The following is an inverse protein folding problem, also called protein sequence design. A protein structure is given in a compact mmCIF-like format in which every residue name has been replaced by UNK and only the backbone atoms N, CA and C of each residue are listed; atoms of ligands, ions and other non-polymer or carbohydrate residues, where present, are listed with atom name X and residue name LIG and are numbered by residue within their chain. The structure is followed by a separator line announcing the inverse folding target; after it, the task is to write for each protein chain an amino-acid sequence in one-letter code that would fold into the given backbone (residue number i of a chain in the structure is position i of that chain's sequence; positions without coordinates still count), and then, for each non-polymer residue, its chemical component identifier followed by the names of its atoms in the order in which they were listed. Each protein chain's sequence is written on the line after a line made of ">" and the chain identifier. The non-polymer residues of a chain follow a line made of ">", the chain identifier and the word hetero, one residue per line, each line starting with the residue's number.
data_IF_380125780037
#
_entry.id   IF_380125780037
#
_cell.length_a   1.000
_cell.length_b   1.000
_cell.length_c   1.000
_cell.angle_alpha   90.00
_cell.angle_beta   90.00
_cell.angle_gamma   90.00
#
_symmetry.space_group_name_H-M   'P 1'
#
loop_
_entity.id
_entity.type
_entity.pdbx_description
1 polymer ?
#
# COMPACT_ATOMS: atom_id res chain seq x y z
N UNK A 1 2.35 51.22 -19.76
CA UNK A 1 1.57 50.01 -19.56
C UNK A 1 2.72 49.09 -19.61
N UNK A 2 3.30 48.63 -18.57
CA UNK A 2 4.32 47.80 -18.49
C UNK A 2 3.38 45.90 -18.64
N UNK A 3 3.60 45.05 -19.62
CA UNK A 3 3.03 44.27 -19.79
C UNK A 3 3.43 43.30 -18.89
N UNK A 4 2.75 42.60 -17.64
CA UNK A 4 2.90 42.07 -17.16
C UNK A 4 3.29 40.57 -17.48
N UNK A 5 4.13 40.36 -17.84
CA UNK A 5 4.57 39.41 -18.25
C UNK A 5 5.00 38.20 -17.48
N UNK A 6 3.67 37.43 -16.80
CA UNK A 6 3.74 36.58 -15.97
C UNK A 6 4.84 35.63 -16.31
N UNK A 7 5.98 34.96 -15.84
CA UNK A 7 6.74 34.27 -16.24
C UNK A 7 6.12 32.72 -15.84
N UNK A 8 6.01 31.73 -17.16
CA UNK A 8 5.22 30.66 -16.68
C UNK A 8 6.17 29.55 -15.89
N UNK A 9 5.71 28.83 -14.78
CA UNK A 9 6.86 28.10 -14.22
C UNK A 9 6.49 26.72 -14.28
N UNK A 10 7.56 26.19 -14.12
CA UNK A 10 7.14 24.18 -14.45
C UNK A 10 6.67 23.99 -13.44
N UNK A 11 6.04 24.59 -12.45
CA UNK A 11 5.43 24.38 -11.26
C UNK A 11 4.85 22.52 -10.70
N UNK A 12 3.61 22.17 -12.00
CA UNK A 12 3.33 20.89 -12.37
C UNK A 12 4.16 20.14 -12.36
N UNK A 13 4.97 19.97 -13.69
CA UNK A 13 6.11 19.42 -14.11
C UNK A 13 7.19 18.88 -12.59
N UNK A 14 7.62 20.04 -11.75
CA UNK A 14 8.98 19.56 -11.21
C UNK A 14 7.75 18.77 -9.63
N UNK A 15 6.32 19.19 -9.36
CA UNK A 15 5.56 18.97 -8.44
C UNK A 15 5.50 17.01 -8.88
N UNK A 16 5.25 16.81 -9.86
CA UNK A 16 4.88 15.47 -10.44
C UNK A 16 6.90 14.50 -10.64
N UNK A 17 7.44 15.54 -10.77
CA UNK A 17 9.00 14.84 -11.29
C UNK A 17 9.03 14.14 -9.90
N UNK A 18 9.04 15.09 -8.64
CA UNK A 18 9.33 14.44 -6.76
C UNK A 18 8.36 13.93 -6.44
N UNK A 19 7.07 13.57 -6.56
CA UNK A 19 6.19 13.13 -5.91
C UNK A 19 6.30 11.44 -5.91
N UNK A 20 7.46 11.24 -6.50
CA UNK A 20 7.91 9.47 -6.42
C UNK A 20 8.55 9.62 -5.08
N UNK A 21 9.59 10.41 -4.88
CA UNK A 21 10.01 10.58 -3.32
C UNK A 21 9.51 9.87 -2.47
N UNK A 22 8.40 10.51 -1.65
CA UNK A 22 7.34 9.77 -0.50
C UNK A 22 7.30 8.64 -0.72
N UNK A 23 6.77 8.09 -1.75
CA UNK A 23 6.19 6.93 -2.49
C UNK A 23 7.34 5.74 -2.19
N UNK A 24 8.55 5.87 -2.93
CA UNK A 24 9.27 5.55 -2.38
C UNK A 24 10.12 4.86 -1.28
N UNK A 25 10.23 6.26 0.03
CA UNK A 25 9.97 6.20 1.08
C UNK A 25 9.19 5.25 2.18
N UNK A 26 8.00 5.34 1.97
CA UNK A 26 6.86 4.41 2.16
C UNK A 26 7.11 3.33 1.69
N UNK A 27 7.48 2.68 0.49
CA UNK A 27 7.95 1.46 0.20
C UNK A 27 8.70 0.76 0.97
N UNK A 28 9.98 1.48 1.22
CA UNK A 28 11.65 0.77 2.06
C UNK A 28 10.96 0.69 3.18
N UNK A 29 10.27 1.93 4.21
CA UNK A 29 10.03 1.99 5.40
C UNK A 29 9.12 0.44 5.50
N UNK A 30 8.24 0.18 4.72
CA UNK A 30 7.56 -1.53 4.32
C UNK A 30 8.21 -2.29 4.25
N UNK A 31 8.97 -2.24 3.41
CA UNK A 31 10.00 -3.61 3.42
C UNK A 31 10.95 -3.88 4.38
N UNK A 32 11.40 -2.92 4.86
CA UNK A 32 12.42 -2.71 6.37
C UNK A 32 11.12 -3.32 7.71
N UNK A 33 9.85 -2.84 7.82
CA UNK A 33 9.15 -3.14 8.75
C UNK A 33 9.34 -1.82 9.80
N UNK A 34 9.22 -0.61 9.10
CA UNK A 34 10.53 0.80 10.16
C UNK A 34 9.27 0.83 11.13
N UNK A 35 7.64 0.72 10.91
CA UNK A 35 6.61 1.23 11.37
C UNK A 35 6.42 0.10 12.77
N UNK A 36 6.78 -0.92 12.81
CA UNK A 36 5.88 -1.96 13.75
C UNK A 36 6.79 -1.76 15.23
N UNK A 37 8.27 -1.66 15.16
CA UNK A 37 9.45 -1.33 16.83
C UNK A 37 9.05 -0.03 17.08
N UNK A 38 8.17 1.19 16.43
CA UNK A 38 7.32 2.07 16.69
C UNK A 38 5.92 2.43 17.25
N UNK A 39 5.52 0.93 17.60
CA UNK A 39 4.42 0.60 18.07
C UNK A 39 4.29 1.17 19.37
N UNK A 40 5.06 0.92 20.70
CA UNK A 40 4.95 1.16 21.43
C UNK A 40 5.85 2.43 22.39
N UNK A 41 6.04 3.11 21.34
CA UNK A 41 6.60 4.46 21.39
C UNK A 41 7.90 4.91 20.71
N UNK A 42 8.54 6.59 20.68
CA UNK A 42 9.26 6.80 20.24
C UNK A 42 10.47 6.18 20.14
N UNK A 43 11.18 6.57 19.78
CA UNK A 43 12.71 5.48 19.42
C UNK A 43 14.12 6.42 18.37
N UNK A 44 15.48 6.16 18.57
CA UNK A 44 16.24 7.20 18.33
C UNK A 44 16.35 6.42 17.05
N UNK A 45 17.06 6.90 15.70
CA UNK A 45 17.74 6.45 14.95
C UNK A 45 18.67 4.87 15.11
N UNK A 46 19.30 5.25 16.16
CA UNK A 46 20.29 4.25 16.07
C UNK A 46 19.13 2.95 17.43
N UNK A 47 18.72 3.20 17.74
CA UNK A 47 17.57 1.97 18.55
C UNK A 47 16.71 1.88 18.02
N UNK A 48 16.60 2.03 16.86
CA UNK A 48 15.66 1.51 15.67
C UNK A 48 16.55 1.16 14.59
N UNK A 49 18.13 1.17 14.33
CA UNK A 49 18.55 0.46 13.49
C UNK A 49 19.06 -0.71 14.20
N UNK A 50 19.18 -0.97 15.37
CA UNK A 50 20.06 -1.83 15.79
C UNK A 50 18.95 -2.83 16.15
N UNK A 51 17.17 -2.30 16.29
CA UNK A 51 16.03 -3.47 16.07
C UNK A 51 15.52 -3.86 14.40
N UNK A 52 15.97 -3.07 13.62
CA UNK A 52 16.10 -4.15 12.46
C UNK A 52 17.18 -4.12 11.60
N UNK A 53 18.29 -4.17 12.91
CA UNK A 53 19.87 -4.50 11.93
C UNK A 53 19.96 -4.13 11.21
N UNK A 54 19.87 -2.48 10.50
CA UNK A 54 19.93 -2.21 9.40
C UNK A 54 21.45 -1.05 9.99
N UNK A 55 21.94 -0.68 8.59
CA UNK A 55 22.90 0.63 8.70
C UNK A 55 21.96 2.03 9.41
N UNK A 56 22.52 2.60 10.35
CA UNK A 56 21.92 3.54 11.04
C UNK A 56 21.98 4.66 10.27
N UNK A 57 23.02 5.55 9.54
CA UNK A 57 23.33 6.53 8.65
C UNK A 57 22.14 6.50 7.72
N UNK A 58 22.21 5.18 7.08
CA UNK A 58 21.16 5.26 5.83
C UNK A 58 20.12 5.27 6.26
N UNK A 59 19.61 4.41 7.09
CA UNK A 59 18.05 4.60 8.34
C UNK A 59 17.48 5.69 8.26
N UNK A 60 18.53 6.67 9.22
CA UNK A 60 18.40 8.38 9.69
C UNK A 60 17.59 8.75 8.43
N UNK A 61 18.45 9.07 7.06
CA UNK A 61 17.58 9.58 5.75
C UNK A 61 16.46 9.04 5.61
N UNK A 62 16.32 7.87 5.95
CA UNK A 62 14.77 7.36 5.41
C UNK A 62 13.52 8.00 6.78
N UNK A 63 14.05 7.67 7.56
CA UNK A 63 13.05 7.86 8.68
C UNK A 63 12.66 10.36 8.63
N UNK A 64 13.38 10.65 8.14
CA UNK A 64 13.57 12.32 7.81
C UNK A 64 12.36 11.83 6.52
N UNK A 65 12.91 11.23 5.40
CA UNK A 65 11.90 11.32 4.33
C UNK A 65 10.46 10.68 4.67
N UNK A 66 10.23 9.16 5.29
CA UNK A 66 8.86 9.03 6.11
C UNK A 66 8.19 10.24 6.76
N UNK A 67 9.11 11.33 7.73
CA UNK A 67 8.92 12.27 8.49
C UNK A 67 7.67 13.69 7.28
N UNK A 68 8.50 14.08 6.14
CA UNK A 68 8.38 14.20 4.91
C UNK A 68 6.90 14.00 4.66
N UNK A 69 6.45 12.26 3.82
CA UNK A 69 5.89 11.96 3.92
C UNK A 69 4.16 11.64 4.83
N UNK A 70 4.77 12.39 5.74
CA UNK A 70 3.54 12.54 6.79
C UNK A 70 2.79 10.97 7.83
N UNK A 71 4.25 9.52 7.50
CA UNK A 71 3.85 8.74 8.12
C UNK A 71 4.50 8.76 9.45
N UNK A 72 5.55 9.50 9.82
CA UNK A 72 6.23 9.45 11.33
C UNK A 72 6.13 11.04 11.18
N UNK A 73 6.31 11.01 13.14
CA UNK A 73 6.94 12.43 13.09
C UNK A 73 8.28 12.33 14.23
N UNK A 74 8.98 13.49 14.52
CA UNK A 74 10.12 13.48 14.73
C UNK A 74 9.64 14.52 16.22
N UNK A 75 10.53 14.55 17.31
CA UNK A 75 10.65 15.53 18.31
C UNK A 75 12.14 15.31 18.66
N UNK A 76 12.93 16.35 19.08
CA UNK A 76 14.31 15.89 19.05
C UNK A 76 14.93 14.88 17.94
N UNK A 77 15.41 14.01 18.92
CA UNK A 77 15.86 12.79 17.98
C UNK A 77 14.72 11.49 17.89
N UNK A 78 13.85 11.62 18.49
CA UNK A 78 13.02 10.48 18.31
C UNK A 78 11.57 10.53 17.72
N UNK A 79 11.55 9.46 16.73
CA UNK A 79 11.14 9.45 15.53
C UNK A 79 9.15 8.31 16.59
N UNK A 80 8.37 8.93 16.28
CA UNK A 80 6.92 8.01 16.37
C UNK A 80 6.43 8.04 15.07
N UNK A 81 5.49 6.55 15.13
CA UNK A 81 4.48 6.62 14.16
C UNK A 81 3.23 7.96 14.18
N UNK A 82 3.01 7.95 12.94
CA UNK A 82 1.47 9.20 12.60
C UNK A 82 0.32 8.04 13.13
N UNK A 83 -0.76 8.71 13.73
CA UNK A 83 -1.94 7.73 14.08
C UNK A 83 -2.10 6.25 12.78
N UNK A 84 -1.99 7.73 11.94
CA UNK A 84 -2.23 6.70 10.41
C UNK A 84 -1.63 5.61 10.11
N UNK A 85 0.04 5.66 10.34
CA UNK A 85 1.58 4.49 10.38
C UNK A 85 0.92 3.63 11.22
N UNK A 86 0.56 4.37 12.77
CA UNK A 86 -0.05 3.34 13.65
C UNK A 86 -0.78 2.38 13.15
N UNK A 87 -1.73 2.73 12.66
CA UNK A 87 -3.38 1.81 12.47
C UNK A 87 -2.95 0.99 11.02
N UNK A 88 -2.58 1.69 10.13
CA UNK A 88 -2.31 0.71 8.78
C UNK A 88 -1.19 0.03 8.97
N UNK A 89 0.08 0.60 9.17
CA UNK A 89 1.37 0.02 8.73
C UNK A 89 2.32 -0.68 10.14
N UNK A 90 1.51 -0.73 10.96
CA UNK A 90 2.06 -1.64 12.04
C UNK A 90 1.34 -3.73 11.77
N UNK A 91 2.57 -4.09 11.81
CA UNK A 91 1.96 -5.68 11.90
C UNK A 91 1.28 -5.97 13.14
N UNK A 92 0.28 -7.05 12.60
CA UNK A 92 -0.07 -7.53 13.62
C UNK A 92 -1.54 -6.99 13.94
N UNK A 93 -1.88 -5.91 13.48
CA UNK A 93 -3.46 -4.90 13.36
C UNK A 93 -3.86 -5.30 11.93
N UNK A 94 -5.50 -5.93 12.56
CA UNK A 94 -6.58 -6.35 11.70
C UNK A 94 -6.66 -5.61 10.00
N UNK A 95 -6.03 -4.06 10.13
CA UNK A 95 -6.19 -2.97 9.26
C UNK A 95 -4.86 -2.92 8.42
N UNK A 96 -3.46 -3.54 8.79
CA UNK A 96 -2.28 -4.10 8.30
C UNK A 96 -2.27 -3.81 6.87
N UNK A 97 -1.43 -2.83 6.43
CA UNK A 97 -1.35 -3.13 4.86
C UNK A 97 0.05 -2.66 4.75
N UNK A 98 1.00 -2.97 5.30
CA UNK A 98 2.32 -3.02 4.97
C UNK A 98 2.85 -4.25 3.85
N UNK A 99 2.02 -5.68 3.84
CA UNK A 99 2.25 -6.80 3.11
C UNK A 99 2.18 -6.41 1.62
N UNK A 100 1.51 -5.38 1.70
CA UNK A 100 1.30 -4.56 0.10
C UNK A 100 2.76 -4.41 -0.48
N UNK A 101 3.49 -4.39 -0.37
CA UNK A 101 4.65 -3.68 -0.73
C UNK A 101 5.16 -4.37 -1.47
N UNK A 102 5.18 -5.57 -1.85
CA UNK A 102 5.37 -6.35 -2.87
C UNK A 102 4.62 -6.13 -3.98
N UNK A 103 3.45 -6.29 -3.95
CA UNK A 103 2.55 -5.68 -5.60
C UNK A 103 2.49 -3.91 -5.48
N UNK A 104 3.05 -3.28 -4.49
CA UNK A 104 3.95 -2.07 -5.21
C UNK A 104 4.99 -2.01 -5.87
N UNK A 105 5.60 -2.78 -5.65
CA UNK A 105 7.25 -3.06 -6.00
C UNK A 105 6.50 -3.50 -7.22
N UNK A 106 6.15 -4.46 -7.98
CA UNK A 106 5.62 -5.26 -9.03
C UNK A 106 5.12 -4.21 -10.28
N UNK A 107 4.27 -3.28 -9.55
CA UNK A 107 2.97 -2.42 -9.87
C UNK A 107 3.80 -1.13 -10.85
N UNK A 108 4.93 -0.70 -9.75
CA UNK A 108 5.54 0.44 -10.36
C UNK A 108 6.89 -0.39 -11.05
N UNK A 109 7.12 -1.30 -10.91
CA UNK A 109 8.37 -1.64 -11.89
C UNK A 109 7.43 -1.82 -12.99
N UNK A 110 6.50 -2.09 -13.69
CA UNK A 110 5.53 -2.09 -14.51
C UNK A 110 5.54 -1.24 -15.33
N UNK A 111 4.84 0.38 -14.45
CA UNK A 111 4.70 1.28 -14.36
C UNK A 111 6.11 2.29 -15.02
N UNK A 112 7.39 1.73 -15.28
CA UNK A 112 8.51 2.08 -16.21
C UNK A 112 8.81 1.96 -17.15
N UNK A 113 7.95 0.86 -18.10
CA UNK A 113 7.49 0.09 -19.30
C UNK A 113 6.47 1.07 -20.04
N UNK A 114 5.52 1.57 -19.46
CA UNK A 114 4.06 2.28 -19.65
C UNK A 114 4.40 2.83 -21.41
N UNK A 115 5.82 3.71 -21.72
CA UNK A 115 5.98 4.00 -22.99
C UNK A 115 6.14 3.51 -23.92
N UNK A 116 6.72 1.80 -23.39
CA UNK A 116 6.80 0.89 -24.48
C UNK A 116 5.79 0.33 -24.61
N UNK A 117 4.93 -0.09 -23.50
CA UNK A 117 3.77 -0.62 -23.50
C UNK A 117 2.93 0.23 -24.62
N UNK A 118 2.60 1.39 -24.25
CA UNK A 118 1.99 2.14 -25.59
C UNK A 118 2.65 2.11 -27.04
N UNK A 119 3.66 2.36 -26.99
CA UNK A 119 4.46 2.18 -28.50
C UNK A 119 4.34 0.96 -29.11
N UNK A 120 4.44 -0.33 -28.53
CA UNK A 120 4.22 -1.55 -28.96
C UNK A 120 2.76 -2.26 -28.77
N UNK A 121 1.84 -1.59 -28.39
CA UNK A 121 0.76 -2.05 -27.51
C UNK A 121 0.28 -3.37 -27.28
N UNK A 122 1.83 -3.64 -27.09
CA UNK A 122 2.16 -5.11 -26.14
C UNK A 122 2.44 -4.95 -24.32
N UNK A 123 1.86 -5.27 -23.49
CA UNK A 123 2.04 -5.06 -21.95
C UNK A 123 3.76 -5.38 -22.10
N UNK A 124 4.49 -4.85 -21.07
CA UNK A 124 5.82 -5.09 -21.18
C UNK A 124 6.12 -5.86 -19.56
N UNK A 125 5.04 -6.06 -18.59
CA UNK A 125 5.03 -6.60 -17.60
C UNK A 125 3.79 -6.81 -17.46
N UNK A 126 3.60 -8.34 -17.88
CA UNK A 126 2.28 -8.69 -17.45
C UNK A 126 2.20 -9.65 -16.55
N UNK A 127 1.86 -9.88 -15.42
CA UNK A 127 1.61 -11.06 -14.41
C UNK A 127 0.47 -12.45 -14.94
N UNK A 128 0.91 -13.06 -15.77
CA UNK A 128 -0.05 -14.74 -15.41
C UNK A 128 -0.50 -14.89 -14.76
N UNK A 129 -1.46 -15.25 -13.92
CA UNK A 129 -2.16 -15.96 -12.62
C UNK A 129 -2.86 -16.82 -13.17
N UNK A 130 -2.43 -17.45 -14.23
CA UNK A 130 -3.02 -19.05 -14.63
C UNK A 130 -1.77 -20.11 -14.57
N UNK A 131 -0.54 -19.21 -15.10
CA UNK A 131 0.63 -20.00 -14.78
C UNK A 131 1.52 -20.01 -13.39
N UNK A 132 1.18 -19.37 -12.31
CA UNK A 132 1.54 -19.55 -10.96
C UNK A 132 1.34 -20.29 -9.67
N UNK A 133 2.09 -20.74 -9.53
CA UNK A 133 1.58 -21.70 -8.25
C UNK A 133 0.55 -20.91 -7.20
N UNK A 134 0.20 -21.55 -6.62
CA UNK A 134 -1.26 -21.31 -5.19
C UNK A 134 -0.40 -20.67 -4.28
N UNK A 135 0.97 -20.79 -3.90
CA UNK A 135 1.97 -20.22 -3.09
C UNK A 135 2.67 -18.82 -3.74
N UNK A 136 2.72 -18.85 -4.91
CA UNK A 136 3.32 -17.49 -5.59
C UNK A 136 2.69 -16.79 -6.00
N UNK A 137 1.00 -17.06 -5.88
CA UNK A 137 -0.01 -16.01 -5.63
C UNK A 137 -0.60 -15.50 -4.39
N UNK A 138 -0.47 -16.17 -3.28
CA UNK A 138 -0.38 -16.11 -1.89
C UNK A 138 -0.11 -14.87 -1.20
N UNK A 139 0.80 -14.30 -1.42
CA UNK A 139 1.34 -13.04 -1.27
C UNK A 139 0.48 -11.63 -1.72
N UNK A 140 0.32 -11.59 -3.20
CA UNK A 140 -0.97 -10.56 -3.75
C UNK A 140 -1.86 -10.47 -3.30
N UNK A 141 -2.67 -12.04 -2.98
CA UNK A 141 -4.18 -11.87 -2.63
C UNK A 141 -4.01 -11.11 -0.94
N UNK A 142 -3.22 -12.12 -0.21
CA UNK A 142 -2.49 -11.15 1.49
C UNK A 142 -2.66 -9.86 1.09
N UNK A 143 -1.95 -9.58 0.49
CA UNK A 143 -1.48 -7.74 0.26
C UNK A 143 -3.16 -7.09 0.38
N UNK A 144 -4.23 -7.58 -0.92
CA UNK A 144 -5.41 -7.17 -1.37
C UNK A 144 -6.28 -7.16 -0.39
N UNK A 145 -6.35 -8.45 0.81
CA UNK A 145 -7.42 -8.93 1.52
C UNK A 145 -7.80 -7.67 2.53
N UNK A 146 -6.81 -6.96 3.29
CA UNK A 146 -7.40 -6.05 3.99
C UNK A 146 -8.44 -5.04 3.47
N UNK A 147 -8.48 -4.99 2.16
CA UNK A 147 -8.90 -3.44 1.27
C UNK A 147 -10.29 -4.34 1.01
N UNK A 148 -10.05 -5.09 0.25
CA UNK A 148 -11.44 -6.02 -0.22
C UNK A 148 -12.36 -6.31 0.93
N UNK A 149 -11.41 -6.59 2.28
CA UNK A 149 -12.80 -6.83 3.55
C UNK A 149 -13.16 -5.40 3.53
N UNK A 150 -12.30 -4.40 4.50
CA UNK A 150 -12.96 -3.17 4.65
C UNK A 150 -14.22 -2.64 3.35
N UNK A 151 -13.80 -2.59 1.63
CA UNK A 151 -14.88 -2.48 1.09
C UNK A 151 -16.10 -3.22 1.36
N UNK A 152 -15.95 -4.62 1.39
CA UNK A 152 -17.04 -5.70 1.54
C UNK A 152 -17.97 -4.97 2.76
N UNK A 153 -17.31 -5.00 4.19
CA UNK A 153 -18.03 -4.14 5.40
C UNK A 153 -18.88 -3.06 4.72
N UNK A 154 -18.25 -2.19 3.92
CA UNK A 154 -19.07 -0.90 3.35
C UNK A 154 -20.29 -1.12 2.61
N UNK A 155 -19.49 -1.82 1.95
CA UNK A 155 -21.16 -2.36 0.70
C UNK A 155 -22.37 -2.87 1.71
N UNK A 156 -21.61 -3.87 2.64
CA UNK A 156 -22.47 -4.92 3.52
C UNK A 156 -23.58 -3.70 4.24
N UNK A 157 -22.87 -2.46 4.60
CA UNK A 157 -23.73 -1.45 5.30
C UNK A 157 -24.60 -0.47 5.03
N UNK A 158 -24.54 -0.53 3.57
CA UNK A 158 -25.27 0.43 2.64
C UNK A 158 -26.18 -0.75 1.80
N UNK A 159 -26.36 -2.19 1.52
CA UNK A 159 -27.12 -2.31 0.74
C UNK A 159 -27.24 -3.77 1.88
N UNK A 160 -29.10 -3.66 1.57
CA UNK A 160 -29.99 -4.67 2.44
C UNK A 160 -30.05 -5.91 1.42
N UNK A 161 -29.05 -7.07 1.79
CA UNK A 161 -29.04 -8.77 1.51
C UNK A 161 -30.12 -9.08 1.55
N UNK A 162 -30.71 -8.94 2.61
CA UNK A 162 -31.87 -9.79 3.28
C UNK A 162 -32.53 -10.73 2.59
N UNK A 163 -33.43 -10.06 1.30
CA UNK A 163 -34.00 -10.45 0.08
C UNK A 163 -32.90 -11.27 -1.50
N UNK A 164 -31.82 -11.39 -0.62
CA UNK A 164 -31.18 -12.52 -1.69
C UNK A 164 -31.15 -13.63 -1.17
N UNK A 165 -30.97 -14.80 -2.03
CA UNK A 165 -30.90 -15.80 -2.12
C UNK A 165 -29.68 -16.88 -2.40
N UNK A 166 -29.20 -15.71 -3.47
CA UNK A 166 -27.54 -15.97 -3.81
C UNK A 166 -27.16 -15.02 -3.89
N UNK A 167 -25.66 -15.15 -3.85
CA UNK A 167 -24.79 -14.16 -4.25
C UNK A 167 -23.48 -14.71 -5.54
N UNK A 168 -23.07 -14.07 -6.35
CA UNK A 168 -22.32 -14.51 -7.12
C UNK A 168 -20.56 -13.53 -7.26
N UNK A 169 -19.84 -14.10 -6.97
CA UNK A 169 -18.90 -13.03 -6.52
C UNK A 169 -18.15 -13.39 -7.74
N UNK A 170 -17.86 -12.44 -8.90
CA UNK A 170 -17.46 -12.67 -10.49
C UNK A 170 -15.70 -12.11 -9.80
N UNK A 171 -14.84 -12.77 -9.93
CA UNK A 171 -13.23 -12.23 -10.09
C UNK A 171 -13.00 -12.13 -8.42
N UNK A 172 -13.82 -12.79 -7.48
CA UNK A 172 -14.02 -12.69 -6.00
C UNK A 172 -12.33 -12.53 -5.12
N UNK A 173 -11.18 -13.40 -6.08
CA UNK A 173 -9.92 -12.74 -5.85
C UNK A 173 -9.57 -12.97 -3.91
N UNK A 174 -9.00 -12.36 -3.51
CA UNK A 174 -8.64 -13.62 -1.83
C UNK A 174 -10.61 -13.90 -1.40
N UNK A 175 -11.52 -13.82 -2.09
CA UNK A 175 -12.94 -14.07 -1.21
C UNK A 175 -13.41 -13.65 -0.47
N UNK A 176 -12.89 -12.29 0.51
CA UNK A 176 -13.46 -11.63 1.26
C UNK A 176 -14.30 -11.20 1.56
N UNK A 177 -15.25 -11.14 0.46
CA UNK A 177 -16.41 -10.86 0.36
C UNK A 177 -17.92 -12.12 0.85
N UNK A 178 -16.94 -13.49 0.74
CA UNK A 178 -17.43 -14.53 1.22
C UNK A 178 -17.92 -14.90 2.49
N UNK A 179 -17.20 -13.98 3.43
CA UNK A 179 -16.98 -14.48 4.52
C UNK A 179 -18.12 -13.15 5.73
N UNK A 180 -18.57 -12.70 4.93
CA UNK A 180 -19.77 -12.06 5.58
C UNK A 180 -21.28 -12.14 5.28
N UNK A 181 -21.27 -12.62 3.88
CA UNK A 181 -22.49 -13.13 3.35
C UNK A 181 -23.38 -14.62 3.69
N UNK A 182 -22.30 -15.27 4.72
CA UNK A 182 -22.55 -16.43 5.47
C UNK A 182 -23.91 -16.06 6.48
N UNK A 183 -24.39 -15.07 7.08
CA UNK A 183 -25.55 -14.80 7.78
C UNK A 183 -27.21 -15.40 7.18
N UNK A 184 -26.50 -15.65 6.01
CA UNK A 184 -28.25 -16.01 5.03
C UNK A 184 -28.25 -16.32 4.01
N UNK A 185 -26.84 -16.09 2.87
CA UNK A 185 -27.06 -15.88 1.50
C UNK A 185 -26.46 -17.27 1.21
N UNK A 186 -27.17 -18.30 0.24
CA UNK A 186 -26.44 -19.61 -0.30
C UNK A 186 -25.10 -19.13 -1.17
N UNK A 187 -23.88 -19.21 -1.04
CA UNK A 187 -22.68 -18.82 -2.02
C UNK A 187 -22.88 -19.86 -3.01
N UNK A 188 -23.38 -19.58 -4.50
CA UNK A 188 -23.51 -20.38 -5.44
C UNK A 188 -21.60 -20.23 -6.55
N UNK A 189 -21.17 -21.43 -6.04
CA UNK A 189 -19.60 -21.21 -6.27
C UNK A 189 -19.08 -22.83 -6.00
N UNK A 190 -18.51 -23.45 -6.99
CA UNK A 190 -18.01 -24.75 -7.29
C UNK A 190 -16.72 -24.79 -6.44
N UNK A 191 -16.50 -25.56 -5.39
CA UNK A 191 -14.87 -25.83 -4.81
C UNK A 191 -13.88 -25.87 -5.73
#
# INVERSE_FOLDING_TARGET
>A
MAANTSTVQPTTIQHLALAVYPSFAMLAGMQLDVFTPLKDGPLTAAQLADVLRVNEEKLSRLLYALVTAHLLTVEGDRFANTPEATHFLVKGQPTYLGGRHENFSETWEALLHTAETIRTGMPQCKKDFATLSPDAQLPFFRGLHPRTLATGRDVASRYDFSTSQTLADVGGGSGAWRWRSQMSIRICGRP
#
